data_IF_071320936616
#
_entry.id   IF_071320936616
#
_cell.length_a   1.000
_cell.length_b   1.000
_cell.length_c   1.000
_cell.angle_alpha   90.00
_cell.angle_beta   90.00
_cell.angle_gamma   90.00
#
_symmetry.space_group_name_H-M   'P 1'
#
loop_
_entity.id
_entity.type
_entity.pdbx_description
1 polymer ?
#
# COMPACT_ATOMS: atom_id res chain seq x y z
N UNK A 1 22.20 -5.60 -2.26
CA UNK A 1 20.92 -6.52 -2.24
C UNK A 1 19.90 -6.09 -2.98
N UNK A 2 20.06 -6.36 -3.97
CA UNK A 2 19.02 -6.04 -5.36
C UNK A 2 17.85 -6.16 -5.42
N UNK A 3 17.41 -7.46 -4.14
CA UNK A 3 16.53 -8.06 -4.52
C UNK A 3 15.03 -7.25 -4.01
N UNK A 4 15.21 -6.10 -2.91
CA UNK A 4 14.36 -5.53 -2.38
C UNK A 4 13.19 -4.76 -2.89
N UNK A 5 13.82 -3.93 -4.02
CA UNK A 5 13.14 -3.01 -4.86
C UNK A 5 12.09 -4.35 -6.37
N UNK A 6 12.53 -5.07 -6.15
CA UNK A 6 11.98 -6.53 -6.90
C UNK A 6 10.68 -6.81 -6.10
N UNK A 7 10.91 -7.47 -5.26
CA UNK A 7 9.94 -7.62 -4.10
C UNK A 7 8.63 -6.97 -4.08
N UNK A 8 8.91 -5.53 -3.66
CA UNK A 8 8.14 -4.41 -3.93
C UNK A 8 7.09 -4.01 -5.32
N UNK A 9 7.72 -4.28 -6.07
CA UNK A 9 7.24 -4.86 -7.73
C UNK A 9 6.42 -5.27 -7.92
N UNK A 10 6.76 -6.73 -7.78
CA UNK A 10 6.05 -7.71 -7.63
C UNK A 10 4.57 -7.84 -6.26
N UNK A 11 4.96 -7.30 -5.16
CA UNK A 11 4.26 -7.05 -3.97
C UNK A 11 2.84 -5.89 -4.92
N UNK A 12 3.56 -4.78 -5.41
CA UNK A 12 1.92 -3.70 -6.05
C UNK A 12 1.24 -4.13 -6.77
N UNK A 13 2.34 -5.22 -7.91
CA UNK A 13 0.94 -6.47 -9.01
C UNK A 13 0.03 -6.72 -7.95
N UNK A 14 0.50 -7.66 -7.05
CA UNK A 14 -0.36 -8.40 -6.32
C UNK A 14 -1.31 -7.80 -5.79
N UNK A 15 -1.09 -6.68 -4.99
CA UNK A 15 -2.54 -6.15 -4.05
C UNK A 15 -2.83 -5.20 -4.47
N UNK A 16 -2.55 -4.83 -5.79
CA UNK A 16 -3.61 -3.69 -7.08
C UNK A 16 -5.14 -4.56 -7.07
N UNK A 17 -5.08 -5.93 -7.06
CA UNK A 17 -6.47 -6.43 -7.48
C UNK A 17 -7.51 -6.42 -5.81
N UNK A 18 -6.59 -6.70 -4.86
CA UNK A 18 -7.43 -6.76 -3.89
C UNK A 18 -8.63 -5.70 -3.61
N UNK A 19 -8.20 -4.44 -3.96
CA UNK A 19 -9.07 -3.06 -3.47
C UNK A 19 -10.02 -3.46 -4.49
N UNK A 20 -10.17 -3.86 -6.05
CA UNK A 20 -10.96 -4.01 -7.09
C UNK A 20 -11.75 -5.41 -7.31
N UNK A 21 -10.89 -5.68 -6.64
CA UNK A 21 -12.12 -7.80 -6.85
C UNK A 21 -13.37 -7.90 -6.88
N UNK A 22 -14.05 -7.06 -5.74
CA UNK A 22 -15.99 -7.10 -5.41
C UNK A 22 -16.02 -6.54 -6.81
N UNK A 23 -15.76 -5.57 -6.54
CA UNK A 23 -16.63 -4.75 -7.93
C UNK A 23 -16.73 -5.42 -9.37
N UNK A 24 -15.46 -5.56 -10.04
CA UNK A 24 -15.37 -6.68 -11.00
C UNK A 24 -15.43 -8.06 -11.12
N UNK A 25 -15.90 -8.55 -10.16
CA UNK A 25 -16.91 -9.73 -8.85
C UNK A 25 -18.42 -9.53 -9.61
N UNK A 26 -18.53 -8.27 -9.24
CA UNK A 26 -20.28 -7.92 -9.34
C UNK A 26 -20.87 -8.06 -8.14
N UNK A 27 -19.60 -8.48 -6.93
CA UNK A 27 -20.32 -9.28 -5.64
C UNK A 27 -21.01 -7.79 -4.24
N UNK A 28 -20.51 -6.50 -5.52
CA UNK A 28 -20.76 -5.45 -4.61
C UNK A 28 -22.46 -5.06 -3.63
N UNK A 29 -22.95 -5.81 -4.08
CA UNK A 29 -24.46 -5.11 -3.83
C UNK A 29 -24.77 -6.28 -2.51
N UNK A 30 -23.95 -7.47 -2.40
CA UNK A 30 -24.44 -8.47 -1.64
C UNK A 30 -23.55 -8.08 -0.25
N UNK A 31 -22.63 -7.55 -0.59
CA UNK A 31 -21.34 -7.34 0.31
C UNK A 31 -21.88 -5.81 0.91
N UNK A 32 -22.37 -5.14 0.13
CA UNK A 32 -23.53 -3.95 1.05
C UNK A 32 -24.47 -4.17 1.65
N UNK A 33 -25.44 -5.40 1.22
CA UNK A 33 -26.44 -5.87 2.33
C UNK A 33 -26.05 -6.14 3.82
N UNK A 34 -25.04 -6.42 3.80
CA UNK A 34 -24.13 -6.39 5.49
C UNK A 34 -24.06 -5.38 6.44
N UNK A 35 -24.76 -4.79 6.94
CA UNK A 35 -24.51 -3.37 7.86
C UNK A 35 -23.31 -3.67 8.12
N UNK A 36 -22.70 -4.57 9.09
CA UNK A 36 -21.58 -4.36 9.83
C UNK A 36 -20.13 -4.54 8.29
N UNK A 37 -20.58 -4.95 7.71
CA UNK A 37 -19.48 -5.32 6.72
C UNK A 37 -19.41 -3.96 5.64
N UNK A 38 -20.95 -3.37 5.30
CA UNK A 38 -20.83 -2.22 4.55
C UNK A 38 -19.87 -0.99 5.69
N UNK A 39 -20.45 -0.48 6.78
CA UNK A 39 -19.54 0.33 7.80
C UNK A 39 -17.94 -0.36 7.56
N UNK A 40 -17.81 -1.14 7.62
CA UNK A 40 -16.59 -0.98 7.99
C UNK A 40 -15.60 -1.46 6.67
N UNK A 41 -16.19 -1.96 5.65
CA UNK A 41 -15.83 -2.14 4.08
C UNK A 41 -14.15 -2.01 3.74
N UNK A 42 -13.73 -0.17 3.98
CA UNK A 42 -12.40 0.29 4.24
C UNK A 42 -11.40 -0.48 4.73
N UNK A 43 -11.52 -0.88 6.11
CA UNK A 43 -10.51 -1.39 7.07
C UNK A 43 -10.77 -2.66 6.74
N UNK A 44 -11.56 -3.57 6.36
CA UNK A 44 -11.37 -4.89 5.90
C UNK A 44 -10.61 -5.01 4.94
N UNK A 45 -10.64 -4.11 3.66
CA UNK A 45 -9.95 -4.07 2.96
C UNK A 45 -8.40 -3.80 3.02
N UNK A 46 -8.41 -2.67 3.40
CA UNK A 46 -7.04 -2.34 4.09
C UNK A 46 -6.16 -3.50 4.70
N UNK A 47 -7.02 -4.03 5.58
CA UNK A 47 -6.83 -5.11 6.48
C UNK A 47 -5.82 -6.23 5.71
N UNK A 48 -7.03 -6.76 5.29
CA UNK A 48 -6.55 -7.61 3.99
C UNK A 48 -5.43 -7.47 3.00
N UNK A 49 -5.09 -6.49 2.55
CA UNK A 49 -4.43 -5.65 1.60
C UNK A 49 -2.88 -6.29 2.39
N UNK A 50 -2.91 -5.15 3.57
CA UNK A 50 -1.82 -5.05 4.81
C UNK A 50 -1.27 -6.64 5.41
N UNK A 51 -2.36 -7.43 5.56
CA UNK A 51 -1.97 -8.75 6.08
C UNK A 51 -1.37 -9.71 4.76
N UNK A 52 -1.60 -9.60 3.70
CA UNK A 52 -1.10 -9.88 2.24
C UNK A 52 0.00 -9.55 2.31
N UNK A 53 0.13 -8.30 2.36
CA UNK A 53 1.55 -7.29 1.83
C UNK A 53 2.95 -7.75 3.05
N UNK A 54 2.06 -7.95 4.37
CA UNK A 54 3.24 -8.37 5.28
C UNK A 54 3.60 -10.16 5.10
N UNK A 55 2.37 -11.11 4.70
CA UNK A 55 3.30 -12.44 4.26
C UNK A 55 3.80 -12.66 3.33
N UNK A 56 3.71 -11.63 2.13
CA UNK A 56 4.52 -11.67 1.13
C UNK A 56 5.87 -11.26 1.13
N UNK A 57 6.37 -10.31 2.27
CA UNK A 57 6.73 -9.50 2.49
C UNK A 57 7.64 -10.09 3.82
N UNK A 58 7.68 -11.14 4.30
CA UNK A 58 8.02 -12.13 5.56
C UNK A 58 9.08 -12.42 5.47
N UNK A 59 9.67 -13.26 4.34
CA UNK A 59 11.32 -13.22 3.85
C UNK A 59 11.96 -11.69 3.91
N UNK A 60 11.81 -10.48 3.35
CA UNK A 60 12.37 -9.60 3.26
C UNK A 60 12.36 -9.13 5.07
N UNK A 61 11.82 -8.77 5.50
CA UNK A 61 11.81 -8.49 6.80
C UNK A 61 12.23 -9.37 7.78
N UNK A 62 12.33 -10.72 7.77
CA UNK A 62 13.53 -11.71 8.50
C UNK A 62 14.67 -11.38 8.55
N UNK A 63 14.83 -10.69 6.47
CA UNK A 63 16.59 -10.33 6.41
C UNK A 63 16.69 -9.32 6.79
N UNK A 64 15.80 -8.22 7.05
CA UNK A 64 16.25 -6.58 7.37
C UNK A 64 16.55 -6.66 9.21
N UNK A 65 16.00 -7.78 9.68
CA UNK A 65 16.26 -7.80 11.40
C UNK A 65 17.26 -7.37 11.70
N UNK A 66 18.12 -7.96 11.06
CA UNK A 66 19.87 -7.99 11.39
C UNK A 66 20.25 -6.32 11.19
N UNK A 67 19.85 -5.71 10.51
CA UNK A 67 19.92 -4.17 10.18
C UNK A 67 19.72 -3.33 11.05
N UNK A 68 18.73 -4.05 12.12
CA UNK A 68 18.58 -2.93 13.53
C UNK A 68 17.39 -2.63 13.26
N UNK A 69 16.63 -1.77 14.22
CA UNK A 69 15.29 -1.79 14.58
C UNK A 69 14.83 -0.44 13.46
N UNK A 70 15.30 0.76 13.04
CA UNK A 70 15.23 1.45 12.34
C UNK A 70 14.82 0.76 10.84
N UNK A 71 15.71 0.03 10.09
CA UNK A 71 15.25 -0.30 9.06
C UNK A 71 14.39 -1.62 8.91
N UNK A 72 13.97 -1.85 10.03
CA UNK A 72 12.28 -2.82 10.30
C UNK A 72 11.58 -2.00 10.01
N UNK A 73 11.39 -0.96 10.47
CA UNK A 73 10.21 0.04 10.79
C UNK A 73 10.05 1.23 9.19
N UNK A 74 11.03 1.41 8.58
CA UNK A 74 11.37 1.64 7.54
C UNK A 74 10.91 0.66 6.38
N UNK A 75 10.90 -0.68 6.42
CA UNK A 75 10.43 -1.45 5.73
C UNK A 75 8.85 -1.63 5.50
N UNK A 76 8.58 -1.77 7.26
CA UNK A 76 6.92 -1.64 7.59
C UNK A 76 6.13 -0.41 7.06
N UNK A 77 6.91 0.61 7.34
CA UNK A 77 6.31 1.87 7.21
C UNK A 77 5.79 1.74 5.47
N UNK A 78 7.12 1.11 4.53
CA UNK A 78 6.58 1.16 2.92
C UNK A 78 5.79 0.37 2.52
N UNK A 79 5.46 -0.92 3.49
CA UNK A 79 4.84 -2.05 3.03
C UNK A 79 3.36 -1.46 3.40
N UNK A 80 3.18 -0.82 4.54
CA UNK A 80 2.39 -0.03 5.11
C UNK A 80 1.64 1.04 3.71
N UNK A 81 2.39 1.55 3.33
CA UNK A 81 2.35 2.81 2.24
C UNK A 81 1.59 1.91 1.02
N UNK A 82 2.54 0.86 0.39
CA UNK A 82 1.89 0.17 -0.49
C UNK A 82 0.74 0.05 -0.17
N UNK A 83 0.20 -1.02 1.06
CA UNK A 83 -1.25 -1.57 0.95
C UNK A 83 -2.28 0.11 1.23
N UNK A 84 -1.82 1.08 1.50
CA UNK A 84 -2.93 1.98 2.12
C UNK A 84 -3.30 2.99 0.60
N UNK A 85 -2.33 2.90 -0.10
CA UNK A 85 -1.83 3.52 -1.60
C UNK A 85 -3.13 2.64 -2.29
N UNK A 86 -2.13 0.99 -2.37
CA UNK A 86 -3.46 0.19 -3.55
C UNK A 86 -4.96 0.11 -3.11
N UNK A 87 -5.40 0.36 -1.80
CA UNK A 87 -6.51 0.12 -1.32
C UNK A 87 -7.48 1.24 -1.33
N UNK A 88 -6.19 2.71 -1.64
CA UNK A 88 -7.37 4.10 -1.58
C UNK A 88 -7.60 3.98 -3.31
N UNK A 89 -6.49 3.98 -3.57
CA UNK A 89 -6.74 3.81 -5.36
C UNK A 89 -7.70 3.11 -6.21
N UNK A 90 -7.64 1.95 -5.30
CA UNK A 90 -8.64 1.17 -6.10
C UNK A 90 -10.39 1.53 -5.76
N UNK A 91 -10.29 1.65 -4.49
CA UNK A 91 -11.86 1.99 -3.99
C UNK A 91 -12.21 3.42 -4.74
N UNK A 92 -11.19 4.14 -4.97
CA UNK A 92 -11.78 5.40 -5.46
C UNK A 92 -11.58 5.35 -6.70
N UNK A 93 -10.95 4.35 -7.80
CA UNK A 93 -11.08 4.62 -9.31
C UNK A 93 -11.82 3.48 -9.28
N UNK A 94 -12.54 2.42 -8.75
CA UNK A 94 -12.76 0.94 -9.26
C UNK A 94 -12.13 0.58 -10.35
N UNK A 95 -10.51 0.77 -10.36
CA UNK A 95 -9.40 0.17 -11.22
C UNK A 95 -7.90 0.06 -10.97
N UNK A 96 -7.65 -1.09 -11.09
CA UNK A 96 -6.34 -1.41 -10.30
C UNK A 96 -5.31 -0.84 -10.87
N UNK A 97 -5.14 -0.26 -12.40
CA UNK A 97 -4.56 0.02 -13.39
C UNK A 97 -4.11 1.53 -12.80
N UNK A 98 -4.49 2.03 -12.56
CA UNK A 98 -4.74 3.38 -11.56
C UNK A 98 -3.12 2.87 -10.39
N UNK A 99 -3.21 2.20 -9.62
CA UNK A 99 -2.46 1.80 -8.90
C UNK A 99 -1.35 1.26 -9.43
N UNK A 100 -1.51 0.74 -10.26
CA UNK A 100 -0.20 -0.19 -10.96
C UNK A 100 0.89 0.68 -11.88
N UNK A 101 0.22 1.63 -12.46
CA UNK A 101 0.92 2.63 -13.06
C UNK A 101 1.11 3.94 -12.15
N UNK A 102 0.97 4.79 -11.23
CA UNK A 102 1.38 5.63 -10.64
C UNK A 102 2.21 4.69 -9.68
N UNK A 103 2.09 3.47 -8.82
CA UNK A 103 3.00 2.58 -8.34
C UNK A 103 4.46 2.70 -8.83
N UNK A 104 4.27 2.24 -10.29
CA UNK A 104 5.31 1.30 -11.15
C UNK A 104 6.32 2.57 -11.47
N UNK A 105 5.75 3.93 -11.77
CA UNK A 105 6.53 5.22 -12.07
C UNK A 105 7.29 5.47 -11.03
N UNK A 106 6.41 5.91 -9.78
CA UNK A 106 7.10 5.73 -8.03
C UNK A 106 8.67 5.05 -8.00
N UNK A 107 7.98 3.99 -8.78
CA UNK A 107 9.21 2.79 -8.11
C UNK A 107 10.40 2.43 -8.91
N UNK A 108 10.16 3.08 -10.21
CA UNK A 108 11.24 3.19 -11.44
C UNK A 108 11.94 4.72 -10.75
N UNK A 109 11.17 5.99 -10.47
CA UNK A 109 12.29 6.94 -9.61
C UNK A 109 13.26 6.35 -8.78
N UNK A 110 12.41 5.58 -7.92
CA UNK A 110 13.50 4.99 -6.67
C UNK A 110 14.22 4.31 -7.02
N UNK A 111 14.26 3.40 -8.07
CA UNK A 111 15.18 2.20 -8.57
C UNK A 111 16.30 3.58 -9.36
N UNK A 112 15.92 4.38 -9.90
CA UNK A 112 16.89 4.83 -10.97
C UNK A 112 17.00 6.07 -9.98
N UNK A 113 17.33 6.44 -8.77
CA UNK A 113 18.26 7.52 -8.10
C UNK A 113 19.09 6.18 -7.68
N UNK A 114 18.64 5.11 -7.44
CA UNK A 114 19.90 4.46 -6.62
C UNK A 114 19.89 4.77 -5.09
N UNK A 115 19.08 5.19 -4.28
CA UNK A 115 19.74 5.72 -3.08
C UNK A 115 20.43 7.08 -2.77
N UNK A 116 20.76 7.82 -4.48
CA UNK A 116 21.25 9.08 -4.34
C UNK A 116 20.74 10.04 -2.74
N UNK A 117 19.11 10.06 -3.31
CA UNK A 117 18.67 10.81 -2.14
C UNK A 117 17.42 10.31 -1.42
N UNK A 118 17.73 10.27 0.18
CA UNK A 118 17.52 9.65 0.69
C UNK A 118 15.82 9.85 0.83
N UNK A 119 15.53 10.87 0.54
CA UNK A 119 13.56 11.09 0.47
C UNK A 119 13.05 10.16 -0.07
N UNK A 120 13.87 9.36 -1.16
CA UNK A 120 13.11 8.23 -2.23
C UNK A 120 13.54 6.90 -1.54
N UNK A 121 14.25 6.82 -0.68
CA UNK A 121 14.57 5.59 0.22
C UNK A 121 13.18 5.12 1.35
N UNK A 122 11.62 5.60 0.41
CA UNK A 122 10.46 4.60 1.41
C UNK A 122 10.87 3.34 2.10
N UNK A 123 11.08 2.47 1.99
CA UNK A 123 11.48 1.05 2.29
C UNK A 123 12.82 0.81 2.83
N UNK A 124 13.48 1.19 3.04
CA UNK A 124 14.89 1.26 3.12
C UNK A 124 15.60 0.37 2.60
N UNK A 125 15.68 0.16 1.12
CA UNK A 125 16.04 -0.34 0.01
C UNK A 125 17.38 0.06 0.33
N UNK A 126 18.17 1.08 0.31
CA UNK A 126 19.43 1.53 -0.31
C UNK A 126 19.92 1.42 1.21
N UNK A 127 19.39 1.74 2.83
CA UNK A 127 20.19 2.03 3.78
C UNK A 127 20.25 3.32 3.73
N UNK A 128 19.50 4.29 2.97
CA UNK A 128 19.52 5.52 3.09
C UNK A 128 18.25 6.60 3.74
N UNK A 129 17.58 5.81 4.16
CA UNK A 129 16.19 6.27 4.78
C UNK A 129 16.71 7.17 6.46
N UNK A 130 15.81 8.09 6.10
CA UNK A 130 15.50 8.87 7.74
C UNK A 130 14.67 8.79 8.19
N UNK A 131 14.80 9.51 9.15
CA UNK A 131 13.00 9.92 10.10
C UNK A 131 11.86 10.62 9.50
N UNK A 132 12.88 11.63 8.59
CA UNK A 132 11.92 12.68 7.87
C UNK A 132 10.83 11.64 6.60
N UNK A 133 12.29 10.74 5.51
CA UNK A 133 11.70 9.77 5.28
C UNK A 133 10.33 9.17 5.72
N UNK A 134 10.84 8.28 7.09
CA UNK A 134 9.63 7.79 7.25
C UNK A 134 8.42 8.81 7.70
N UNK A 135 8.42 9.56 8.36
CA UNK A 135 7.50 10.80 8.68
C UNK A 135 6.31 10.71 7.55
N UNK A 136 7.29 11.15 5.90
CA UNK A 136 7.02 11.60 4.84
C UNK A 136 5.79 10.53 3.97
N UNK A 137 5.77 8.92 4.27
CA UNK A 137 5.54 8.26 3.93
C UNK A 137 4.10 7.64 4.68
N UNK A 138 4.38 7.69 6.03
CA UNK A 138 3.56 7.32 7.11
C UNK A 138 2.32 8.26 7.32
N UNK A 139 2.76 9.79 6.80
CA UNK A 139 1.36 10.68 6.37
C UNK A 139 0.88 10.81 5.43
N UNK A 140 1.49 10.62 4.23
CA UNK A 140 1.11 9.89 2.74
C UNK A 140 0.52 8.72 3.07
N UNK A 141 0.78 7.77 3.29
CA UNK A 141 -0.30 6.44 4.41
C UNK A 141 -1.85 6.77 4.65
N UNK A 142 -1.15 7.95 5.70
CA UNK A 142 -2.73 8.29 6.29
C UNK A 142 -3.59 8.68 5.65
N UNK A 143 -3.54 10.06 4.57
CA UNK A 143 -4.10 10.56 3.86
C UNK A 143 -4.35 9.94 3.22
N UNK A 144 -4.16 8.69 1.78
CA UNK A 144 -4.24 7.58 1.56
C UNK A 144 -5.57 7.03 2.30
N UNK A 145 -5.94 6.42 3.50
CA UNK A 145 -6.92 6.17 4.38
C UNK A 145 -7.84 7.03 4.07
N UNK A 146 -8.12 8.20 4.79
CA UNK A 146 -8.85 8.91 4.84
C UNK A 146 -9.54 9.63 3.61
N UNK A 147 -8.63 9.86 2.43
CA UNK A 147 -9.61 9.79 1.00
C UNK A 147 -10.48 8.64 0.90
N UNK A 148 -9.66 7.30 0.92
CA UNK A 148 -10.38 6.13 1.23
C UNK A 148 -11.91 6.19 1.90
N UNK A 149 -11.59 6.47 3.28
CA UNK A 149 -12.80 6.81 3.83
C UNK A 149 -14.04 7.85 3.43
N UNK A 150 -13.40 8.92 2.77
CA UNK A 150 -14.14 10.22 2.32
C UNK A 150 -15.08 9.56 1.17
N UNK A 151 -14.28 8.97 0.04
CA UNK A 151 -14.49 8.76 -1.31
C UNK A 151 -15.78 7.36 -0.69
N UNK A 152 -15.49 6.16 -0.02
CA UNK A 152 -16.49 5.14 0.27
C UNK A 152 -18.09 6.25 1.16
N UNK A 153 -17.31 7.10 2.15
CA UNK A 153 -19.25 7.53 2.45
C UNK A 153 -19.59 8.15 2.08
N UNK A 154 -19.04 8.80 1.05
CA UNK A 154 -19.56 9.61 -0.44
C UNK A 154 -20.39 8.72 -0.89
N UNK A 155 -19.91 7.61 -1.29
CA UNK A 155 -20.79 6.61 -2.11
C UNK A 155 -21.91 5.70 -1.57
N UNK A 156 -22.09 5.59 -0.11
CA UNK A 156 -22.93 5.61 0.49
C UNK A 156 -24.33 6.18 0.97
N UNK A 157 -23.83 7.40 0.80
CA UNK A 157 -24.83 8.81 0.93
C UNK A 157 -25.87 8.95 -0.35
N UNK A 158 -25.29 8.50 -2.16
CA UNK A 158 -25.76 8.64 -2.75
C UNK A 158 -26.82 7.27 -3.29
N UNK A 159 -26.51 6.47 -2.29
CA UNK A 159 -27.98 4.84 -2.65
C UNK A 159 -28.94 5.60 -1.49
#
# INVERSE_FOLDING_TARGET
MATLPIVFAALALIVSDVATRDVRAGTMASLRSIPRLRESYVWWKLGSTCLLSLLFCAGAILRTIPRGSFAVAALLGGIFFVAASATALGLTTSNPKTFIVGFLTFWYVVVNDRGAHPLWDFAGFYGRATPATLALFASLSVLAVIAALIVYRSSLTKE
#
